data_IF_482463992991
#
_entry.id   IF_482463992991
#
_cell.length_a   1.000
_cell.length_b   1.000
_cell.length_c   1.000
_cell.angle_alpha   90.00
_cell.angle_beta   90.00
_cell.angle_gamma   90.00
#
_symmetry.space_group_name_H-M   'P 1'
#
loop_
_entity.id
_entity.type
_entity.pdbx_description
1 polymer ?
#
# COMPACT_ATOMS: atom_id res chain seq x y z
N UNK A 1 -13.35 -19.53 -13.38
CA UNK A 1 -12.86 -18.08 -13.50
C UNK A 1 -12.37 -18.40 -12.21
N UNK A 2 -11.61 -17.87 -11.85
CA UNK A 2 -11.07 -17.51 -9.72
C UNK A 2 -11.47 -16.04 -10.39
N UNK A 3 -12.66 -15.64 -9.69
CA UNK A 3 -12.79 -13.96 -9.95
C UNK A 3 -12.64 -13.88 -8.09
N UNK A 4 -11.12 -12.92 -7.93
CA UNK A 4 -10.82 -12.70 -7.25
C UNK A 4 -11.51 -11.50 -6.76
N UNK A 5 -12.30 -11.59 -4.79
CA UNK A 5 -13.24 -9.98 -4.99
C UNK A 5 -12.24 -8.84 -5.13
N UNK A 6 -13.39 -8.22 -5.99
CA UNK A 6 -13.15 -7.13 -6.98
C UNK A 6 -12.58 -6.14 -4.84
N UNK A 7 -13.15 -6.07 -4.32
CA UNK A 7 -12.20 -5.50 -3.42
C UNK A 7 -10.30 -5.84 -2.32
N UNK A 8 -10.71 -6.71 -3.33
CA UNK A 8 -8.93 -7.97 -2.97
C UNK A 8 -7.93 -7.34 -4.31
N UNK A 9 -8.94 -7.62 -4.99
CA UNK A 9 -8.08 -6.74 -6.59
C UNK A 9 -7.83 -5.46 -6.43
N UNK A 10 -8.60 -4.52 -6.04
CA UNK A 10 -8.45 -3.41 -5.72
C UNK A 10 -7.22 -2.85 -4.58
N UNK A 11 -7.66 -3.16 -3.65
CA UNK A 11 -6.19 -3.69 -2.33
C UNK A 11 -5.07 -4.12 -2.82
N UNK A 12 -4.47 -4.96 -3.46
CA UNK A 12 -3.37 -5.22 -4.27
C UNK A 12 -3.44 -4.30 -5.40
N UNK A 13 -3.85 -3.87 -6.25
CA UNK A 13 -3.36 -3.10 -6.80
C UNK A 13 -2.92 -1.38 -6.18
N UNK A 14 -3.80 -0.47 -5.21
CA UNK A 14 -3.49 -0.09 -4.08
C UNK A 14 -2.26 0.04 -3.29
N UNK A 15 -1.99 -0.70 -2.81
CA UNK A 15 -0.77 -1.10 -2.09
C UNK A 15 0.47 -1.21 -2.75
N UNK A 16 0.35 -1.94 -4.22
CA UNK A 16 1.21 -1.77 -5.25
C UNK A 16 1.63 -0.74 -5.65
N UNK A 17 0.66 0.13 -6.15
CA UNK A 17 0.72 2.07 -5.74
C UNK A 17 1.46 2.76 -5.09
N UNK A 18 0.95 2.49 -4.09
CA UNK A 18 1.73 2.98 -2.77
C UNK A 18 3.28 2.44 -2.00
N UNK A 19 3.70 1.46 -2.34
CA UNK A 19 4.74 0.87 -2.42
C UNK A 19 5.67 1.27 -3.52
N UNK A 20 5.02 1.61 -4.72
CA UNK A 20 5.86 1.91 -5.86
C UNK A 20 6.05 3.33 -5.69
N UNK A 21 5.09 4.39 -5.61
CA UNK A 21 5.34 5.68 -5.46
C UNK A 21 6.25 6.14 -4.40
N UNK A 22 6.00 5.45 -2.75
CA UNK A 22 7.12 5.47 -1.76
C UNK A 22 8.71 5.79 -2.15
N UNK A 23 9.09 4.14 -2.65
CA UNK A 23 10.27 3.86 -3.22
C UNK A 23 10.71 4.92 -3.95
N UNK A 24 10.01 5.19 -5.36
CA UNK A 24 10.62 6.02 -5.98
C UNK A 24 10.88 7.49 -5.88
N UNK A 25 9.82 8.29 -4.68
CA UNK A 25 9.99 9.60 -3.53
C UNK A 25 11.03 9.21 -3.39
N UNK A 26 11.72 8.18 -2.65
CA UNK A 26 12.92 8.05 -2.19
C UNK A 26 14.27 8.24 -2.65
N UNK A 27 13.66 7.50 -4.26
CA UNK A 27 15.21 7.18 -4.90
C UNK A 27 15.30 8.50 -6.04
N UNK A 28 13.78 9.19 -6.41
CA UNK A 28 14.33 9.87 -7.57
C UNK A 28 14.69 11.64 -7.10
N UNK A 29 14.00 11.96 -5.54
CA UNK A 29 13.54 12.85 -5.02
C UNK A 29 14.21 13.06 -4.06
N UNK A 30 15.35 11.97 -3.54
CA UNK A 30 16.25 12.06 -2.88
C UNK A 30 15.66 12.45 -0.89
N UNK A 31 14.07 12.11 -1.29
CA UNK A 31 13.09 13.00 0.06
C UNK A 31 13.66 11.79 1.24
N UNK A 32 14.45 12.66 2.15
CA UNK A 32 14.49 12.67 3.66
C UNK A 32 13.31 11.32 4.21
N UNK A 33 13.64 10.00 4.20
CA UNK A 33 12.93 9.00 4.41
C UNK A 33 12.33 8.95 6.32
N UNK A 34 11.83 9.68 6.50
CA UNK A 34 11.20 10.25 7.57
C UNK A 34 10.65 9.31 8.35
N UNK A 35 10.82 9.08 9.75
CA UNK A 35 10.37 8.04 10.35
C UNK A 35 8.43 7.55 10.36
N UNK A 36 8.30 9.34 10.82
CA UNK A 36 6.75 9.46 11.00
C UNK A 36 6.15 9.47 9.40
N UNK A 37 6.67 9.60 7.93
CA UNK A 37 5.81 8.92 6.85
C UNK A 37 6.17 7.71 6.51
N UNK A 38 7.43 6.78 7.00
CA UNK A 38 6.98 5.30 6.51
C UNK A 38 5.45 4.87 7.68
N UNK A 39 5.50 5.44 8.68
CA UNK A 39 4.84 5.06 9.62
C UNK A 39 3.89 5.02 9.18
N UNK A 40 2.75 6.17 9.23
CA UNK A 40 1.58 6.36 8.42
C UNK A 40 1.45 5.66 7.16
N UNK A 41 2.48 5.41 6.24
CA UNK A 41 2.49 4.80 5.02
C UNK A 41 2.06 3.48 5.10
N UNK A 42 2.69 3.11 6.52
CA UNK A 42 2.81 1.53 6.86
C UNK A 42 1.31 1.73 7.23
N UNK A 43 0.76 2.58 8.11
CA UNK A 43 -0.87 2.76 8.57
C UNK A 43 -1.68 2.07 7.76
N UNK A 44 -1.38 3.26 6.68
CA UNK A 44 -2.50 2.63 5.21
C UNK A 44 -2.46 1.44 4.88
N UNK A 45 -1.03 0.84 4.97
CA UNK A 45 -1.14 -0.41 4.05
C UNK A 45 -1.91 -1.70 5.27
N UNK A 46 -1.32 -1.78 6.47
CA UNK A 46 -2.04 -1.97 6.98
C UNK A 46 -3.62 -1.90 7.44
N UNK A 47 -4.51 -0.98 7.17
CA UNK A 47 -5.90 -0.69 6.92
C UNK A 47 -6.03 -1.47 5.09
N UNK A 48 -5.49 -1.74 4.36
CA UNK A 48 -5.66 -2.15 3.22
C UNK A 48 -5.32 -3.78 3.45
N UNK A 49 -4.65 -3.93 4.16
CA UNK A 49 -4.59 -5.61 4.12
C UNK A 49 -5.58 -6.06 5.60
N UNK A 50 -6.35 -5.16 6.50
CA UNK A 50 -7.09 -5.41 7.07
C UNK A 50 -8.28 -5.77 6.66
N UNK A 51 -8.56 -4.75 5.76
CA UNK A 51 -9.85 -5.14 4.72
C UNK A 51 -10.13 -6.42 3.82
N UNK A 52 -8.56 -6.62 3.24
CA UNK A 52 -8.51 -8.18 2.69
C UNK A 52 -8.92 -8.99 3.59
N UNK A 53 -8.34 -9.38 4.93
CA UNK A 53 -8.44 -10.03 5.74
C UNK A 53 -10.18 -10.34 6.36
N UNK A 54 -10.60 -8.99 6.40
CA UNK A 54 -12.36 -9.35 6.42
C UNK A 54 -12.93 -9.42 5.44
N UNK A 55 -12.74 -8.93 4.35
CA UNK A 55 -13.52 -9.31 2.95
C UNK A 55 -12.85 -10.52 2.49
N UNK A 56 -11.79 -11.09 2.85
CA UNK A 56 -12.02 -12.52 2.65
C UNK A 56 -12.43 -13.76 3.22
#
# INVERSE_FOLDING_TARGET
MRTLPVGTAYAVWTGIGIIGTTLMGIILFNESMNLSRIFFIGLIAVGIGGLKLVSA
#
